data_IF_055871185895
#
_entry.id   IF_055871185895
#
_cell.length_a   1.000
_cell.length_b   1.000
_cell.length_c   1.000
_cell.angle_alpha   90.00
_cell.angle_beta   90.00
_cell.angle_gamma   90.00
#
_symmetry.space_group_name_H-M   'P 1'
#
loop_
_entity.id
_entity.type
_entity.pdbx_description
1 polymer ?
#
# COMPACT_ATOMS: atom_id res chain seq x y z
N UNK A 1 -50.24 -24.52 35.52
CA UNK A 1 -49.84 -24.24 34.22
C UNK A 1 -48.59 -23.26 34.26
N UNK A 2 -48.06 -22.56 34.89
CA UNK A 2 -47.20 -21.40 34.77
C UNK A 2 -45.69 -22.49 34.95
N UNK A 3 -45.48 -23.60 35.00
CA UNK A 3 -43.78 -24.03 35.22
C UNK A 3 -43.71 -24.68 33.75
N UNK A 4 -44.30 -24.46 32.52
CA UNK A 4 -44.13 -24.91 31.19
C UNK A 4 -43.41 -23.59 30.37
N UNK A 5 -43.20 -22.85 30.59
CA UNK A 5 -42.85 -21.26 29.93
C UNK A 5 -41.60 -21.18 30.43
N UNK A 6 -40.73 -21.87 31.86
CA UNK A 6 -39.72 -21.90 32.11
C UNK A 6 -38.50 -22.78 31.55
N UNK A 7 -39.30 -24.13 31.50
CA UNK A 7 -38.47 -25.19 30.74
C UNK A 7 -38.43 -24.99 29.07
N UNK A 8 -39.04 -24.34 28.47
CA UNK A 8 -39.29 -24.29 26.83
C UNK A 8 -37.93 -23.55 26.74
N UNK A 9 -37.48 -22.75 27.27
CA UNK A 9 -35.96 -21.78 26.85
C UNK A 9 -34.85 -23.25 26.93
N UNK A 10 -34.57 -24.01 27.90
CA UNK A 10 -33.94 -24.79 28.67
C UNK A 10 -33.53 -26.04 27.54
N UNK A 11 -34.85 -26.75 26.82
CA UNK A 11 -34.92 -27.53 25.91
C UNK A 11 -34.33 -26.92 24.80
N UNK A 12 -35.00 -25.65 24.37
CA UNK A 12 -34.07 -25.39 23.35
C UNK A 12 -32.93 -25.01 23.18
N UNK A 13 -31.97 -24.68 24.33
CA UNK A 13 -30.86 -24.06 24.57
C UNK A 13 -30.29 -26.03 24.13
N UNK A 14 -30.22 -26.93 24.85
CA UNK A 14 -30.10 -28.12 24.73
C UNK A 14 -29.81 -28.48 22.70
N UNK A 15 -30.97 -28.28 22.27
CA UNK A 15 -31.18 -28.55 20.99
C UNK A 15 -30.07 -27.88 20.23
N UNK A 16 -29.75 -26.10 20.47
CA UNK A 16 -28.97 -25.80 19.54
C UNK A 16 -27.42 -26.38 20.58
N UNK A 17 -26.79 -26.89 21.26
CA UNK A 17 -25.44 -27.37 21.71
C UNK A 17 -25.11 -28.91 20.75
N UNK A 18 -26.24 -29.41 19.98
CA UNK A 18 -25.90 -30.54 19.26
C UNK A 18 -25.41 -29.96 17.75
N UNK A 19 -24.09 -29.93 17.87
CA UNK A 19 -22.82 -29.65 17.02
C UNK A 19 -23.42 -31.12 15.90
N UNK A 20 -23.06 -30.28 14.06
CA UNK A 20 -22.63 -31.22 13.58
C UNK A 20 -21.56 -31.53 13.56
N UNK A 21 -21.26 -33.12 13.89
CA UNK A 21 -20.30 -34.04 13.49
C UNK A 21 -20.22 -34.24 12.45
N UNK A 22 -19.24 -33.90 11.24
CA UNK A 22 -19.39 -34.52 9.86
C UNK A 22 -18.47 -35.37 9.95
N UNK A 23 -18.50 -36.53 9.26
CA UNK A 23 -17.45 -37.71 9.26
C UNK A 23 -16.38 -37.53 8.31
N UNK A 24 -15.60 -38.13 9.15
CA UNK A 24 -14.31 -37.85 8.46
C UNK A 24 -13.97 -38.21 6.77
N UNK A 25 -15.18 -39.39 6.79
CA UNK A 25 -14.93 -40.10 5.43
C UNK A 25 -15.65 -38.90 4.20
N UNK A 26 -16.28 -38.35 4.38
CA UNK A 26 -16.33 -37.08 3.17
C UNK A 26 -15.65 -35.70 2.89
N UNK A 27 -14.24 -35.73 3.84
CA UNK A 27 -13.49 -35.00 4.17
C UNK A 27 -12.28 -35.26 3.26
N UNK A 28 -12.06 -36.96 3.49
CA UNK A 28 -10.77 -36.95 2.82
C UNK A 28 -11.37 -37.94 1.20
N UNK A 29 -10.20 -37.78 0.48
CA UNK A 29 -10.43 -38.37 -0.86
C UNK A 29 -10.44 -39.71 -0.52
N UNK A 30 -11.02 -41.26 -0.44
CA UNK A 30 -10.94 -42.25 -0.39
C UNK A 30 -10.18 -42.99 -1.13
N UNK A 31 -9.17 -42.28 -2.23
CA UNK A 31 -7.84 -43.01 -2.59
C UNK A 31 -6.91 -41.70 -2.55
N UNK A 32 -6.48 -41.10 -1.55
CA UNK A 32 -5.67 -40.57 -0.68
C UNK A 32 -4.53 -41.32 -0.23
N UNK A 33 -3.37 -41.55 -0.44
CA UNK A 33 -2.35 -42.09 0.28
C UNK A 33 -2.31 -42.08 1.42
N UNK A 34 -2.48 -43.22 2.25
CA UNK A 34 -1.71 -43.01 3.80
C UNK A 34 -0.81 -42.25 4.00
N UNK A 35 -0.50 -41.44 5.27
CA UNK A 35 0.57 -40.44 5.93
C UNK A 35 1.68 -41.34 5.41
N UNK A 36 1.69 -42.53 6.14
CA UNK A 36 3.02 -44.01 6.01
C UNK A 36 3.28 -44.01 4.68
N UNK A 37 2.64 -44.22 3.72
CA UNK A 37 2.87 -44.38 2.16
C UNK A 37 3.51 -42.98 1.87
N UNK A 38 3.20 -41.43 2.30
CA UNK A 38 3.27 -40.41 1.87
C UNK A 38 5.33 -40.42 2.54
N UNK A 39 5.19 -40.71 3.86
CA UNK A 39 6.15 -40.37 4.49
C UNK A 39 7.39 -41.83 4.20
N UNK A 40 7.56 -42.71 3.86
CA UNK A 40 8.12 -43.81 3.13
C UNK A 40 8.43 -43.45 1.65
N UNK A 41 7.45 -42.64 0.85
CA UNK A 41 7.80 -42.32 -0.36
C UNK A 41 9.01 -41.14 -0.13
N UNK A 42 8.51 -39.98 0.42
CA UNK A 42 9.43 -38.81 0.61
C UNK A 42 10.75 -39.10 1.73
N UNK A 43 10.70 -39.92 2.79
CA UNK A 43 12.00 -39.72 3.55
C UNK A 43 12.50 -41.74 3.55
N UNK A 44 11.98 -42.42 2.41
CA UNK A 44 12.35 -43.69 2.69
C UNK A 44 13.85 -44.21 2.51
N UNK A 45 14.57 -44.84 2.75
CA UNK A 45 15.91 -45.15 2.72
C UNK A 45 16.24 -46.20 1.09
N UNK A 46 15.17 -46.32 0.46
CA UNK A 46 14.87 -47.23 -0.57
C UNK A 46 15.48 -46.26 -1.88
N UNK A 47 17.17 -47.02 -2.35
CA UNK A 47 17.55 -46.53 -3.04
C UNK A 47 17.83 -46.05 -4.46
N UNK A 48 16.61 -47.01 -5.40
CA UNK A 48 16.33 -46.94 -6.30
C UNK A 48 15.18 -45.68 -6.65
N UNK A 49 14.61 -45.73 -5.55
CA UNK A 49 13.60 -44.50 -5.44
C UNK A 49 13.98 -42.90 -5.36
N UNK A 50 15.47 -43.26 -4.54
CA UNK A 50 15.97 -41.99 -5.09
C UNK A 50 17.12 -41.83 -6.03
N UNK A 51 17.41 -42.43 -6.65
CA UNK A 51 18.05 -42.48 -7.72
C UNK A 51 17.01 -42.17 -9.01
N UNK A 52 15.48 -42.56 -8.76
CA UNK A 52 14.77 -42.01 -9.65
C UNK A 52 14.52 -40.74 -9.56
N UNK A 53 14.11 -40.30 -8.51
CA UNK A 53 14.24 -38.59 -8.06
C UNK A 53 15.29 -38.22 -8.55
N UNK A 54 16.50 -38.58 -8.30
CA UNK A 54 17.96 -37.55 -8.77
C UNK A 54 17.52 -37.46 -10.34
N UNK A 55 17.45 -38.80 -11.44
CA UNK A 55 16.73 -38.44 -12.50
C UNK A 55 16.10 -37.59 -13.12
N UNK A 56 14.74 -37.48 -12.34
CA UNK A 56 13.66 -36.78 -12.46
C UNK A 56 14.33 -35.45 -12.49
N UNK A 57 14.96 -34.62 -11.25
CA UNK A 57 15.25 -33.68 -10.94
C UNK A 57 16.33 -33.40 -11.77
N UNK A 58 17.11 -34.23 -12.51
CA UNK A 58 17.80 -33.83 -13.45
C UNK A 58 17.74 -33.34 -15.06
N UNK A 59 16.09 -34.55 -15.00
CA UNK A 59 15.63 -34.04 -16.54
C UNK A 59 14.53 -32.52 -16.32
N UNK A 60 14.38 -32.28 -15.37
CA UNK A 60 13.59 -31.34 -15.16
C UNK A 60 14.84 -29.53 -15.61
N UNK A 61 14.01 -29.65 -17.08
CA UNK A 61 14.69 -28.56 -17.41
C UNK A 61 15.26 -27.36 -16.48
N UNK A 62 16.40 -26.65 -16.00
CA UNK A 62 16.22 -25.15 -15.56
C UNK A 62 16.14 -24.61 -16.75
N UNK A 63 14.89 -24.17 -17.01
CA UNK A 63 14.32 -22.71 -17.26
C UNK A 63 14.61 -21.99 -16.70
N UNK A 64 15.75 -21.49 -17.09
CA UNK A 64 16.66 -20.13 -16.68
C UNK A 64 15.62 -18.47 -17.09
N UNK A 65 14.36 -19.16 -16.05
CA UNK A 65 14.19 -17.70 -16.19
C UNK A 65 14.82 -17.09 -14.68
N UNK A 66 16.15 -16.42 -15.51
CA UNK A 66 16.61 -15.76 -14.66
C UNK A 66 16.35 -14.88 -13.50
N UNK A 67 14.88 -14.65 -13.64
CA UNK A 67 14.37 -13.69 -12.52
C UNK A 67 13.86 -14.42 -11.54
N UNK A 68 13.78 -15.40 -11.64
CA UNK A 68 12.75 -16.44 -10.69
C UNK A 68 13.52 -17.37 -8.82
N UNK A 69 14.58 -17.07 -9.32
CA UNK A 69 15.41 -18.27 -8.79
C UNK A 69 16.41 -17.28 -7.09
N UNK A 70 16.20 -16.42 -7.31
CA UNK A 70 17.12 -15.63 -6.07
C UNK A 70 15.97 -14.49 -5.10
N UNK A 71 15.65 -15.33 -4.18
CA UNK A 71 14.50 -14.33 -3.27
C UNK A 71 15.74 -13.82 -1.93
N UNK A 72 16.83 -12.96 -2.34
CA UNK A 72 17.33 -12.30 -1.78
C UNK A 72 17.59 -11.25 -2.32
N UNK A 73 17.57 -9.47 -2.03
CA UNK A 73 18.22 -8.56 -2.72
C UNK A 73 19.67 -7.97 -2.76
N UNK A 74 20.25 -6.76 -3.54
CA UNK A 74 19.37 -5.90 -4.40
C UNK A 74 19.62 -5.59 -5.66
N UNK A 75 18.35 -6.04 -6.76
CA UNK A 75 18.54 -4.92 -7.85
C UNK A 75 17.89 -3.66 -7.46
N UNK A 76 18.90 -2.66 -7.89
CA UNK A 76 18.25 -1.32 -7.22
C UNK A 76 16.79 -0.67 -7.87
N UNK A 77 16.37 -1.39 -9.21
CA UNK A 77 15.43 -1.06 -9.82
C UNK A 77 13.95 -1.37 -8.78
N UNK A 78 14.25 -2.51 -7.93
CA UNK A 78 13.47 -2.90 -7.04
C UNK A 78 13.48 -1.91 -6.25
N UNK A 79 14.13 -1.78 -5.34
CA UNK A 79 14.19 -0.76 -4.44
C UNK A 79 13.56 0.88 -4.54
N UNK A 80 13.27 1.25 -5.37
CA UNK A 80 12.17 2.34 -5.83
C UNK A 80 10.89 1.72 -5.66
N UNK A 81 10.35 0.82 -6.35
CA UNK A 81 8.89 0.29 -5.93
C UNK A 81 8.48 0.18 -4.05
N UNK A 82 9.85 -0.08 -3.66
CA UNK A 82 9.45 -1.24 -2.07
C UNK A 82 9.20 0.27 -1.19
N UNK A 83 10.50 1.30 -1.52
CA UNK A 83 10.63 2.24 -0.88
C UNK A 83 10.74 3.75 -1.66
N UNK A 84 10.08 4.19 -2.16
CA UNK A 84 9.80 4.82 -2.65
C UNK A 84 10.11 6.71 -1.76
N UNK A 85 10.90 7.91 -2.61
CA UNK A 85 10.88 8.94 -1.61
C UNK A 85 9.95 9.73 -1.21
N UNK A 86 9.93 10.07 -0.35
CA UNK A 86 8.71 11.18 -0.10
C UNK A 86 8.76 12.56 -0.84
N UNK A 87 7.83 13.04 -0.99
CA UNK A 87 7.79 14.10 -1.49
C UNK A 87 8.80 15.30 -0.37
N UNK A 88 9.37 16.25 -1.11
CA UNK A 88 10.01 17.36 0.21
C UNK A 88 9.50 18.50 -0.90
N UNK A 89 8.71 18.98 -0.20
CA UNK A 89 8.16 20.55 -0.97
C UNK A 89 8.96 21.57 -0.99
N UNK A 90 9.10 22.66 -1.60
CA UNK A 90 9.49 23.40 -1.50
C UNK A 90 8.90 24.88 -1.07
N UNK A 91 9.10 25.66 0.14
CA UNK A 91 8.80 26.74 0.74
C UNK A 91 9.30 27.93 0.06
N UNK A 92 8.64 29.01 0.04
CA UNK A 92 9.03 30.56 -0.14
C UNK A 92 8.61 31.60 0.70
N UNK A 93 9.75 31.76 1.41
CA UNK A 93 9.40 33.06 2.65
C UNK A 93 9.91 34.61 1.48
N UNK A 94 8.50 35.42 1.90
CA UNK A 94 8.67 36.73 1.04
C UNK A 94 9.17 37.63 2.29
N UNK A 95 9.97 38.73 1.99
CA UNK A 95 10.69 39.42 2.64
C UNK A 95 10.75 40.66 1.75
N UNK A 96 9.36 41.55 3.23
CA UNK A 96 8.76 42.63 2.79
C UNK A 96 10.16 43.64 2.20
N UNK A 97 9.66 44.95 1.68
CA UNK A 97 10.49 45.94 1.50
C UNK A 97 11.17 47.01 3.23
N UNK A 98 12.17 46.88 3.65
CA UNK A 98 12.47 47.64 4.74
C UNK A 98 13.45 47.99 4.89
N UNK A 99 14.18 49.35 5.69
CA UNK A 99 14.83 49.97 5.56
C UNK A 99 16.12 49.42 6.55
N UNK A 100 17.07 49.24 6.60
CA UNK A 100 18.20 47.87 7.75
C UNK A 100 19.12 49.00 7.78
N UNK A 101 20.01 49.00 9.07
CA UNK A 101 21.20 49.56 9.82
C UNK A 101 20.61 51.09 10.06
N UNK A 102 21.68 51.93 11.07
CA UNK A 102 21.93 53.13 11.27
C UNK A 102 21.72 54.21 10.12
N UNK A 103 22.07 53.92 8.95
CA UNK A 103 22.04 54.68 7.71
C UNK A 103 20.66 54.72 6.79
N UNK A 104 20.39 53.52 7.28
CA UNK A 104 18.57 53.43 6.74
C UNK A 104 18.63 52.74 5.01
N UNK A 105 20.11 52.12 4.98
CA UNK A 105 20.08 51.73 3.34
C UNK A 105 18.89 50.88 3.16
N UNK A 106 17.83 50.86 1.76
CA UNK A 106 16.86 50.19 1.48
C UNK A 106 16.92 48.76 1.42
N UNK A 107 16.10 48.00 1.71
CA UNK A 107 16.46 46.68 1.09
C UNK A 107 15.15 46.30 0.26
N UNK A 108 15.11 45.84 -0.89
CA UNK A 108 13.95 45.77 -1.67
C UNK A 108 13.06 44.33 -1.31
N UNK A 109 11.98 44.08 -1.49
CA UNK A 109 11.11 42.98 -1.76
C UNK A 109 11.93 41.82 -2.69
N UNK A 110 12.21 41.03 -1.46
CA UNK A 110 12.44 39.76 -2.35
C UNK A 110 11.74 38.56 -2.02
N UNK A 111 11.58 37.16 -2.64
CA UNK A 111 11.18 35.84 -2.40
C UNK A 111 12.56 34.89 -2.35
N UNK A 112 12.79 34.46 -1.33
CA UNK A 112 13.70 32.89 -0.68
C UNK A 112 13.27 32.20 -1.04
N UNK A 113 13.92 30.77 -1.67
CA UNK A 113 12.95 29.38 -1.83
C UNK A 113 13.91 28.18 -1.17
N UNK A 114 13.62 27.66 -0.13
CA UNK A 114 13.99 26.60 0.84
C UNK A 114 13.63 25.27 0.84
N UNK A 115 13.84 24.75 1.03
CA UNK A 115 13.22 23.14 1.11
C UNK A 115 12.45 22.65 2.42
N UNK A 116 11.30 22.17 2.70
CA UNK A 116 10.72 22.04 3.71
C UNK A 116 11.26 21.14 4.63
N UNK A 117 12.15 20.18 3.93
CA UNK A 117 13.00 19.73 5.23
C UNK A 117 14.38 19.10 4.84
N UNK A 118 15.42 19.27 5.80
CA UNK A 118 16.79 18.74 5.53
C UNK A 118 17.26 18.04 4.71
N UNK A 119 16.54 16.30 4.91
CA UNK A 119 16.60 15.24 4.34
C UNK A 119 15.69 14.30 4.20
N UNK A 120 15.19 13.95 2.75
CA UNK A 120 14.56 13.32 2.05
C UNK A 120 14.40 11.70 2.66
N UNK A 121 12.61 11.72 3.91
CA UNK A 121 13.07 10.62 3.97
C UNK A 121 12.59 9.60 2.56
N UNK A 122 12.52 8.17 3.26
CA UNK A 122 11.90 7.28 1.81
C UNK A 122 10.73 6.67 3.06
N UNK A 123 9.69 6.58 2.12
CA UNK A 123 8.18 5.99 2.29
C UNK A 123 8.16 4.48 3.24
N UNK A 124 7.57 4.03 3.68
CA UNK A 124 7.41 2.75 4.53
C UNK A 124 6.42 2.13 3.63
N UNK A 125 6.62 0.48 3.39
CA UNK A 125 6.05 -0.04 2.42
C UNK A 125 4.55 0.10 2.96
N UNK A 126 3.26 0.34 2.04
CA UNK A 126 2.02 0.91 2.15
C UNK A 126 1.74 2.38 2.22
N UNK A 127 2.72 3.13 2.72
CA UNK A 127 2.65 5.00 2.31
C UNK A 127 2.86 5.20 0.74
N UNK A 128 1.65 5.34 0.48
CA UNK A 128 1.15 5.84 -0.82
C UNK A 128 1.72 7.70 -1.02
N UNK A 129 2.10 7.71 -1.72
CA UNK A 129 2.30 9.23 -2.25
C UNK A 129 1.36 9.79 -2.85
N UNK A 130 0.33 9.22 -3.61
CA UNK A 130 -1.12 9.50 -3.74
C UNK A 130 -2.06 10.94 -3.49
N UNK A 131 -1.90 10.37 -1.99
CA UNK A 131 -2.62 11.08 -1.41
C UNK A 131 -2.09 12.86 -0.89
N UNK A 132 -1.15 13.28 -0.99
CA UNK A 132 -0.19 14.55 -0.99
C UNK A 132 -0.26 15.01 -2.57
N UNK A 133 -0.15 14.22 -3.72
CA UNK A 133 0.02 14.83 -4.78
C UNK A 133 -1.92 15.14 -5.24
N UNK A 134 -2.27 14.37 -4.95
CA UNK A 134 -3.87 14.87 -4.89
C UNK A 134 -4.80 15.96 -4.50
N UNK A 135 -4.23 16.57 -3.00
CA UNK A 135 -4.43 17.54 -2.20
C UNK A 135 -3.68 18.26 -2.95
N UNK A 136 -2.81 18.36 -3.44
CA UNK A 136 -2.03 19.69 -3.95
C UNK A 136 -2.55 19.81 -5.30
N UNK A 137 -2.62 19.29 -6.27
CA UNK A 137 -3.79 19.22 -7.58
C UNK A 137 -4.91 19.91 -7.06
N UNK A 138 -5.53 19.18 -6.18
CA UNK A 138 -6.84 19.50 -5.91
C UNK A 138 -6.82 22.05 -5.30
N UNK A 139 -6.19 21.53 -4.71
CA UNK A 139 -5.67 23.21 -4.12
C UNK A 139 -4.95 24.37 -5.41
N UNK A 140 -4.66 23.65 -6.37
CA UNK A 140 -4.12 24.55 -7.14
C UNK A 140 -5.00 24.58 -8.15
N UNK A 141 -5.92 23.95 -8.80
CA UNK A 141 -6.95 24.26 -9.44
C UNK A 141 -8.09 25.03 -8.74
N UNK A 142 -8.33 24.69 -7.77
CA UNK A 142 -9.01 25.70 -7.00
C UNK A 142 -8.73 27.45 -6.98
N UNK A 143 -7.59 27.61 -6.76
CA UNK A 143 -6.85 28.87 -6.78
C UNK A 143 -6.62 29.40 -8.54
N UNK A 144 -6.67 28.52 -9.31
CA UNK A 144 -6.82 28.78 -10.64
C UNK A 144 -8.19 29.14 -10.75
N UNK A 145 -9.02 28.73 -10.51
CA UNK A 145 -10.50 28.59 -10.89
C UNK A 145 -11.01 29.97 -10.49
N UNK A 146 -10.53 29.92 -9.14
CA UNK A 146 -10.47 31.43 -8.53
C UNK A 146 -9.87 32.53 -8.83
N UNK A 147 -8.91 32.40 -9.45
CA UNK A 147 -8.22 33.87 -10.06
C UNK A 147 -8.55 34.11 -11.71
N UNK A 148 -9.41 32.74 -12.09
CA UNK A 148 -9.91 32.90 -13.33
C UNK A 148 -11.39 33.58 -13.29
N UNK A 149 -12.31 33.29 -12.68
CA UNK A 149 -13.96 34.24 -11.65
C UNK A 149 -13.13 35.68 -11.90
N UNK A 150 -12.19 36.05 -10.60
CA UNK A 150 -12.26 37.06 -10.89
C UNK A 150 -11.73 37.78 -11.47
N UNK A 151 -10.54 37.39 -12.50
CA UNK A 151 -10.25 37.96 -13.95
C UNK A 151 -11.48 38.50 -14.63
N UNK A 152 -12.25 37.39 -14.69
CA UNK A 152 -13.80 37.64 -15.87
C UNK A 152 -14.42 38.99 -15.18
N UNK A 153 -14.93 38.66 -13.74
CA UNK A 153 -15.09 39.75 -12.84
C UNK A 153 -15.04 40.97 -13.11
N UNK A 154 -13.48 41.24 -12.74
CA UNK A 154 -13.17 42.38 -13.42
C UNK A 154 -12.97 42.96 -14.66
N UNK A 155 -13.32 41.78 -15.59
CA UNK A 155 -13.56 42.30 -17.31
C UNK A 155 -15.07 42.83 -17.39
N UNK A 156 -15.63 42.06 -16.88
CA UNK A 156 -17.42 42.78 -16.90
C UNK A 156 -17.20 43.72 -16.37
N UNK A 157 -16.84 44.23 -15.34
CA UNK A 157 -16.93 45.25 -14.13
C UNK A 157 -16.20 46.61 -15.41
N UNK A 158 -15.05 46.42 -15.96
CA UNK A 158 -14.69 47.27 -17.10
C UNK A 158 -15.54 47.55 -18.27
N UNK A 159 -16.06 46.29 -18.58
CA UNK A 159 -17.33 46.77 -19.87
C UNK A 159 -18.18 47.68 -19.45
N UNK A 160 -18.70 47.50 -18.48
CA UNK A 160 -20.09 47.97 -17.81
C UNK A 160 -20.05 49.58 -17.38
N UNK A 161 -17.90 49.85 -17.62
CA UNK A 161 -18.27 51.48 -16.76
C UNK A 161 -17.71 52.42 -18.07
N UNK A 162 -17.57 51.76 -19.29
CA UNK A 162 -17.24 52.34 -20.38
C UNK A 162 -18.03 52.63 -21.65
N UNK A 163 -19.20 52.44 -21.53
CA UNK A 163 -20.22 53.07 -21.86
C UNK A 163 -20.72 54.45 -21.36
#
# INVERSE_FOLDING_TARGET
>A
MLTHWINLPLVLAVIFLSGCASKLDDVTNPNAPTMKQVYEDYTGTNQSAIADRQALLMQRPAVESVYLQLGLPPYPERLDHLYPRLPNPDLFMYVRPHAVGVTGAPVPAYITRFSMYERQPYALPGETLDAARIITDHKIKVIADKADQKAKKNNYERELFHE
#
